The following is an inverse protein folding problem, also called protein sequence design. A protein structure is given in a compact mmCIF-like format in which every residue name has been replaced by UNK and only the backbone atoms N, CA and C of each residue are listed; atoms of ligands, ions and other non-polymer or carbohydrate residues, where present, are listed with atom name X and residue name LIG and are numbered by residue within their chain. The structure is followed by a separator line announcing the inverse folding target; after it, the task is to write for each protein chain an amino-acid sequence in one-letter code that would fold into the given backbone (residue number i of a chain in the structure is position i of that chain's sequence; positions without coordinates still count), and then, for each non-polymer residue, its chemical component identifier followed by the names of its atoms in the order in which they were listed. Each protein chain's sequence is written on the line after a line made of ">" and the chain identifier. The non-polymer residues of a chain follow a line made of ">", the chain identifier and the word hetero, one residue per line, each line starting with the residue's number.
data_IF_514178017766
#
_entry.id   IF_514178017766
#
_cell.length_a   1.000
_cell.length_b   1.000
_cell.length_c   1.000
_cell.angle_alpha   90.00
_cell.angle_beta   90.00
_cell.angle_gamma   90.00
#
_symmetry.space_group_name_H-M   'P 1'
#
loop_
_entity.id
_entity.type
_entity.pdbx_description
1 polymer ?
#
# COMPACT_ATOMS: atom_id res chain seq x y z
N UNK A 1 -23.30 23.64 19.84
CA UNK A 1 -22.85 23.50 18.44
C UNK A 1 -22.58 22.46 18.14
N UNK A 2 -23.03 21.16 18.42
CA UNK A 2 -22.95 20.24 18.13
C UNK A 2 -22.71 19.43 16.74
N UNK A 3 -23.33 19.70 15.90
CA UNK A 3 -23.49 19.47 14.36
C UNK A 3 -22.32 19.60 13.96
N UNK A 4 -21.51 20.36 14.05
CA UNK A 4 -20.11 20.28 13.47
C UNK A 4 -19.23 18.91 13.54
N UNK A 5 -19.66 18.08 14.40
CA UNK A 5 -18.89 17.06 14.81
C UNK A 5 -19.33 15.72 14.32
N UNK A 6 -20.64 15.93 14.34
CA UNK A 6 -21.57 14.67 14.11
C UNK A 6 -20.96 14.65 12.04
N UNK A 7 -21.07 15.96 11.35
CA UNK A 7 -20.71 15.93 10.45
C UNK A 7 -19.12 15.52 9.64
N UNK A 8 -18.51 15.69 10.79
CA UNK A 8 -16.74 15.41 11.11
C UNK A 8 -16.74 13.93 10.96
N UNK A 9 -17.22 13.39 11.69
CA UNK A 9 -17.59 11.55 12.27
C UNK A 9 -18.22 11.13 10.47
N UNK A 10 -19.15 11.72 9.87
CA UNK A 10 -19.58 11.13 8.92
C UNK A 10 -19.09 11.12 7.98
N UNK A 11 -17.70 12.04 7.87
CA UNK A 11 -17.30 12.20 6.88
C UNK A 11 -15.48 11.32 6.57
N UNK A 12 -15.18 10.56 5.67
CA UNK A 12 -13.96 9.81 5.22
C UNK A 12 -12.72 10.72 6.15
N UNK A 13 -11.81 9.70 6.58
CA UNK A 13 -10.36 10.20 6.71
C UNK A 13 -10.00 10.92 5.44
N UNK A 14 -10.45 10.51 4.80
CA UNK A 14 -9.47 11.13 3.30
C UNK A 14 -10.47 12.37 2.84
N UNK A 15 -11.47 12.73 3.53
CA UNK A 15 -12.21 13.91 2.87
C UNK A 15 -11.79 14.87 4.00
N UNK A 16 -11.60 14.48 5.12
CA UNK A 16 -10.87 15.50 6.65
C UNK A 16 -9.98 15.92 6.05
N UNK A 17 -8.62 15.04 5.81
CA UNK A 17 -6.97 15.45 5.54
C UNK A 17 -7.24 16.51 4.39
N UNK A 18 -8.32 15.87 3.51
CA UNK A 18 -7.94 17.16 2.50
C UNK A 18 -8.55 18.85 2.56
N UNK A 19 -9.70 18.83 3.37
CA UNK A 19 -10.13 19.90 3.96
C UNK A 19 -9.08 20.82 4.64
N UNK A 20 -8.53 20.35 5.16
CA UNK A 20 -7.28 20.46 6.38
C UNK A 20 -6.36 20.73 5.72
N UNK A 21 -5.95 20.71 4.48
CA UNK A 21 -4.84 20.73 3.83
C UNK A 21 -3.21 20.25 4.21
N UNK A 22 -3.78 18.94 4.63
CA UNK A 22 -2.76 17.73 5.56
C UNK A 22 -1.98 17.64 3.72
N UNK A 23 -1.16 17.54 3.90
CA UNK A 23 0.26 17.01 2.55
C UNK A 23 -0.57 15.27 2.19
N UNK A 24 -0.73 15.23 1.46
CA UNK A 24 -1.04 14.43 0.45
C UNK A 24 0.17 13.78 0.45
N UNK A 25 0.42 12.20 0.82
CA UNK A 25 1.85 12.08 0.00
C UNK A 25 1.22 11.90 -1.67
N UNK A 26 2.02 12.63 -1.88
CA UNK A 26 1.94 12.50 -3.48
C UNK A 26 2.66 11.32 -4.25
N UNK A 27 3.98 11.02 -3.30
CA UNK A 27 5.17 9.74 -3.72
C UNK A 27 4.98 8.91 -3.01
N UNK A 28 4.18 8.45 -2.60
CA UNK A 28 4.54 6.73 -1.59
C UNK A 28 5.00 6.05 -3.10
N UNK A 29 6.39 6.31 -3.18
CA UNK A 29 7.60 5.56 -3.83
C UNK A 29 7.63 4.46 -3.32
N UNK A 30 6.54 3.91 -3.00
CA UNK A 30 6.84 2.42 -1.87
C UNK A 30 7.30 1.19 -3.28
N UNK A 31 7.19 1.17 -4.23
CA UNK A 31 7.81 0.38 -5.54
C UNK A 31 9.01 0.89 -5.50
N UNK A 32 9.68 1.53 -5.08
CA UNK A 32 11.28 2.17 -5.43
C UNK A 32 12.06 1.49 -4.01
N UNK A 33 11.47 0.86 -2.73
CA UNK A 33 11.68 1.07 -1.57
C UNK A 33 12.72 -0.97 -1.42
N UNK A 34 11.23 -1.41 -2.36
CA UNK A 34 11.33 -2.78 -2.37
C UNK A 34 11.80 -3.21 -3.92
N UNK A 35 12.39 -2.38 -4.82
CA UNK A 35 13.74 -2.60 -5.70
C UNK A 35 14.67 -3.03 -5.06
N UNK A 36 15.33 -4.29 -5.57
CA UNK A 36 16.81 -4.43 -5.77
C UNK A 36 17.61 -3.68 -5.52
N UNK A 37 18.51 -3.19 -5.00
CA UNK A 37 19.79 -1.51 -5.24
C UNK A 37 21.06 -2.41 -6.15
N UNK A 38 21.87 -1.60 -6.20
CA UNK A 38 23.07 -1.85 -7.31
C UNK A 38 23.61 -2.97 -6.49
N UNK A 39 23.75 -3.08 -5.49
CA UNK A 39 24.52 -3.83 -4.23
C UNK A 39 24.02 -5.54 -3.85
N UNK A 40 22.56 -5.15 -4.00
CA UNK A 40 21.62 -6.31 -3.47
C UNK A 40 21.48 -7.57 -4.60
N UNK A 41 21.65 -8.96 -3.89
CA UNK A 41 21.88 -10.24 -5.30
C UNK A 41 20.78 -10.11 -6.18
N UNK A 42 20.71 -10.58 -7.31
CA UNK A 42 19.38 -10.97 -8.43
C UNK A 42 18.56 -11.73 -7.77
N UNK A 43 17.23 -10.93 -8.00
CA UNK A 43 16.14 -11.98 -7.52
C UNK A 43 16.16 -13.40 -8.32
N UNK A 44 15.64 -14.30 -7.72
CA UNK A 44 15.50 -15.92 -7.87
C UNK A 44 15.29 -15.83 -9.13
N UNK A 45 15.48 -17.39 -9.79
CA UNK A 45 14.58 -17.33 -10.94
C UNK A 45 13.47 -17.56 -10.94
N UNK A 46 12.45 -17.81 -11.72
CA UNK A 46 10.94 -18.33 -11.54
C UNK A 46 11.13 -19.56 -11.06
N UNK A 47 11.92 -20.67 -11.96
CA UNK A 47 12.17 -21.93 -11.19
C UNK A 47 12.94 -22.45 -10.38
N UNK A 48 13.46 -21.56 -9.57
CA UNK A 48 14.19 -21.82 -8.32
C UNK A 48 13.13 -22.03 -7.25
N UNK A 49 13.96 -23.21 -6.61
CA UNK A 49 12.78 -23.36 -5.09
C UNK A 49 12.25 -21.83 -4.28
N UNK A 50 11.52 -21.97 -3.70
CA UNK A 50 11.34 -20.76 -2.59
C UNK A 50 11.09 -19.09 -3.72
N UNK A 51 11.18 -19.36 -5.08
CA UNK A 51 10.84 -18.29 -5.49
C UNK A 51 9.77 -17.44 -4.84
N UNK A 52 9.05 -16.57 -5.73
CA UNK A 52 7.77 -15.54 -5.33
C UNK A 52 6.60 -16.43 -6.13
N UNK A 53 6.67 -16.91 -6.63
CA UNK A 53 5.74 -17.96 -7.70
C UNK A 53 5.72 -19.15 -7.33
N UNK A 54 6.45 -19.78 -6.16
CA UNK A 54 6.02 -20.96 -5.72
C UNK A 54 5.70 -20.46 -4.07
N UNK A 55 4.20 -21.42 -3.85
CA UNK A 55 3.78 -21.33 -2.65
C UNK A 55 2.91 -20.21 -2.40
N UNK A 56 2.81 -18.93 -2.99
CA UNK A 56 1.76 -18.57 -2.93
C UNK A 56 0.42 -18.43 -3.82
N UNK A 57 -0.39 -18.92 -2.66
CA UNK A 57 -2.17 -18.86 -4.14
C UNK A 57 -2.44 -17.97 -2.54
N UNK A 58 -3.49 -17.20 -3.59
CA UNK A 58 -4.41 -16.33 -3.17
C UNK A 58 -5.31 -16.83 -2.10
N UNK A 59 -5.58 -16.20 -0.75
CA UNK A 59 -6.28 -16.70 -0.32
C UNK A 59 -8.07 -16.93 -0.23
N UNK A 60 -8.21 -15.84 -1.85
CA UNK A 60 -9.15 -15.44 -2.31
C UNK A 60 -9.39 -16.04 -3.61
N UNK A 61 -8.38 -17.07 -4.16
CA UNK A 61 -8.71 -17.99 -4.84
C UNK A 61 -9.52 -19.05 -5.00
N UNK A 62 -10.74 -19.18 -6.17
CA UNK A 62 -11.56 -20.55 -5.56
C UNK A 62 -11.62 -21.48 -6.79
N UNK A 63 -11.41 -22.59 -5.44
CA UNK A 63 -11.31 -23.72 -6.22
C UNK A 63 -12.44 -24.09 -7.99
#
# INVERSE_FOLDING_TARGET
>A
MPERKEEDEARTLADRRAEAGAPQEEDADFAGEHAPGPTDPPNARPDAPGGEDEGYSPQTEVP
#
